data_IF_492274377407
#
_entry.id   IF_492274377407
#
_cell.length_a   1.000
_cell.length_b   1.000
_cell.length_c   1.000
_cell.angle_alpha   90.00
_cell.angle_beta   90.00
_cell.angle_gamma   90.00
#
_symmetry.space_group_name_H-M   'P 1'
#
loop_
_entity.id
_entity.type
_entity.pdbx_description
1 polymer ?
#
# COMPACT_ATOMS: atom_id res chain seq x y z
N UNK A 1 7.66 41.28 25.97
CA UNK A 1 6.28 40.71 25.17
C UNK A 1 6.67 40.47 24.09
N UNK A 2 7.22 41.53 22.83
CA UNK A 2 6.93 41.39 21.47
C UNK A 2 8.03 39.71 20.72
N UNK A 3 9.26 40.06 21.82
CA UNK A 3 10.28 38.80 21.63
C UNK A 3 9.89 36.99 22.22
N UNK A 4 8.90 36.86 22.62
CA UNK A 4 8.02 35.85 23.28
C UNK A 4 7.00 35.71 22.40
N UNK A 5 6.14 36.42 21.76
CA UNK A 5 5.01 36.43 20.82
C UNK A 5 5.93 35.97 19.25
N UNK A 6 6.62 36.78 19.09
CA UNK A 6 7.15 36.45 17.58
C UNK A 6 7.99 34.64 17.67
N UNK A 7 8.57 34.31 18.92
CA UNK A 7 8.57 32.95 19.21
C UNK A 7 7.82 32.15 18.86
N UNK A 8 6.84 32.22 19.59
CA UNK A 8 5.21 31.35 19.72
C UNK A 8 4.57 31.06 18.07
N UNK A 9 4.90 32.45 17.37
CA UNK A 9 4.36 32.32 15.91
C UNK A 9 5.04 31.60 14.89
N UNK A 10 6.78 31.82 14.95
CA UNK A 10 7.13 31.11 14.40
C UNK A 10 7.46 29.34 14.44
N UNK A 11 7.31 28.64 15.77
CA UNK A 11 6.72 27.42 16.68
C UNK A 11 6.05 27.10 15.96
N UNK A 12 4.74 27.49 16.18
CA UNK A 12 3.13 27.23 15.74
C UNK A 12 3.38 27.06 14.29
N UNK A 13 3.80 27.98 13.35
CA UNK A 13 4.01 28.22 11.91
C UNK A 13 5.02 26.75 11.30
N UNK A 14 6.12 26.49 11.96
CA UNK A 14 6.53 25.52 11.84
C UNK A 14 5.87 24.00 12.12
N UNK A 15 5.60 24.22 13.46
CA UNK A 15 5.01 22.65 13.68
C UNK A 15 3.62 22.31 12.67
N UNK A 16 3.04 23.93 12.25
CA UNK A 16 1.86 23.27 11.74
C UNK A 16 2.43 22.73 10.34
N UNK A 17 3.41 23.72 9.65
CA UNK A 17 3.87 23.30 8.37
C UNK A 17 4.42 21.21 7.94
N UNK A 18 5.02 21.31 9.47
CA UNK A 18 5.59 19.61 9.19
C UNK A 18 4.29 18.62 9.73
N UNK A 19 3.07 19.33 10.26
CA UNK A 19 1.79 17.73 10.36
C UNK A 19 1.01 17.96 8.96
N UNK A 20 1.31 19.34 8.14
CA UNK A 20 1.03 19.16 6.87
C UNK A 20 1.61 18.68 5.52
N UNK A 21 3.16 18.13 5.86
CA UNK A 21 3.99 17.33 5.02
C UNK A 21 3.26 16.16 4.82
N UNK A 22 3.30 15.75 3.57
CA UNK A 22 2.87 14.35 3.06
C UNK A 22 3.80 13.48 3.11
N UNK A 23 3.64 12.34 4.06
CA UNK A 23 5.06 11.50 4.15
C UNK A 23 4.72 10.32 2.88
N UNK A 24 5.38 9.91 2.11
CA UNK A 24 5.42 9.34 0.74
C UNK A 24 4.86 8.07 1.52
N UNK A 25 3.98 7.53 1.20
CA UNK A 25 3.46 5.83 1.72
C UNK A 25 4.49 5.00 0.84
N UNK A 26 4.80 4.31 2.13
CA UNK A 26 6.19 3.07 1.79
C UNK A 26 5.13 1.71 1.27
N UNK A 27 4.40 2.11 0.29
CA UNK A 27 4.00 1.27 -1.03
C UNK A 27 4.56 0.59 -1.74
N UNK A 28 4.89 -0.08 -1.36
CA UNK A 28 5.74 -1.20 -2.62
C UNK A 28 7.32 -0.67 -3.49
N UNK A 29 7.84 0.01 -1.92
CA UNK A 29 9.33 0.69 -2.63
C UNK A 29 10.81 -0.23 -2.80
N UNK A 30 10.05 -1.75 -2.53
CA UNK A 30 11.34 -2.86 -2.13
C UNK A 30 10.29 -4.07 -3.68
N UNK A 31 9.78 -4.27 -3.97
CA UNK A 31 9.39 -5.24 -4.78
C UNK A 31 9.90 -5.14 -5.96
N UNK A 32 10.76 -6.19 -6.59
CA UNK A 32 11.27 -7.00 -7.62
C UNK A 32 9.75 -7.35 -8.58
N UNK A 33 9.10 -6.09 -9.27
CA UNK A 33 8.08 -6.68 -9.64
C UNK A 33 8.69 -7.70 -10.94
N UNK A 34 9.88 -7.32 -11.41
CA UNK A 34 9.78 -8.65 -12.38
C UNK A 34 9.75 -10.32 -12.14
N UNK A 35 10.31 -10.40 -10.91
CA UNK A 35 10.37 -11.82 -9.84
C UNK A 35 8.48 -11.75 -9.59
N UNK A 36 7.55 -10.88 -9.92
CA UNK A 36 6.34 -11.31 -9.91
C UNK A 36 5.76 -12.20 -10.62
N UNK A 37 5.12 -13.22 -10.40
CA UNK A 37 4.45 -14.14 -11.31
C UNK A 37 3.30 -14.68 -10.86
N UNK A 38 2.27 -15.04 -11.30
CA UNK A 38 1.17 -15.41 -11.27
C UNK A 38 1.02 -17.67 -11.55
N UNK A 39 0.79 -18.33 -10.98
CA UNK A 39 0.98 -19.84 -11.27
C UNK A 39 -0.68 -20.26 -10.88
N UNK A 40 -0.99 -21.46 -11.74
CA UNK A 40 -2.36 -21.76 -11.78
C UNK A 40 -2.36 -22.97 -11.05
N UNK A 41 -3.10 -23.33 -10.24
CA UNK A 41 -2.99 -25.20 -9.71
C UNK A 41 -4.55 -25.20 -9.43
N UNK A 42 -4.63 -26.29 -10.24
CA UNK A 42 -6.12 -27.07 -9.87
C UNK A 42 -6.09 -27.93 -8.60
N UNK A 43 -7.39 -27.67 -7.96
CA UNK A 43 -7.71 -28.57 -6.51
C UNK A 43 -8.75 -29.25 -6.73
N UNK A 44 -9.50 -29.59 -7.89
CA UNK A 44 -10.81 -30.34 -7.87
C UNK A 44 -11.70 -29.90 -8.87
N UNK A 45 -11.88 -30.77 -9.76
CA UNK A 45 -13.50 -30.74 -10.43
C UNK A 45 -13.10 -29.00 -11.49
N UNK A 46 -14.13 -28.36 -11.13
CA UNK A 46 -14.34 -27.19 -11.83
C UNK A 46 -13.18 -25.79 -10.75
N UNK A 47 -13.20 -26.38 -9.21
CA UNK A 47 -12.01 -25.34 -8.36
C UNK A 47 -10.60 -25.38 -9.00
N UNK A 48 -10.31 -23.86 -9.01
CA UNK A 48 -8.86 -23.49 -9.20
C UNK A 48 -8.02 -22.77 -7.63
N UNK A 49 -6.99 -22.12 -8.16
CA UNK A 49 -6.57 -21.02 -7.11
C UNK A 49 -5.17 -20.59 -8.22
N UNK A 50 -5.29 -19.17 -8.05
CA UNK A 50 -4.33 -18.65 -8.65
C UNK A 50 -3.11 -17.85 -7.35
N UNK A 51 -1.83 -18.64 -7.49
CA UNK A 51 -1.06 -18.14 -6.54
C UNK A 51 -0.19 -17.10 -6.73
N UNK A 52 -0.31 -15.94 -6.20
CA UNK A 52 0.95 -15.23 -6.71
C UNK A 52 1.63 -14.40 -4.99
N UNK A 53 2.00 -13.13 -5.56
CA UNK A 53 3.34 -12.79 -4.56
C UNK A 53 2.18 -11.82 -2.99
N UNK A 54 0.93 -11.60 -3.53
CA UNK A 54 -0.10 -11.88 -2.74
C UNK A 54 -0.73 -12.29 -1.69
N UNK A 55 -1.12 -13.66 -2.23
CA UNK A 55 -1.46 -14.81 -1.46
C UNK A 55 -2.28 -15.91 -2.98
N UNK A 56 -3.51 -16.68 -2.12
CA UNK A 56 -4.01 -16.92 -2.91
C UNK A 56 -5.43 -16.61 -3.24
N UNK A 57 -5.60 -17.04 -4.49
CA UNK A 57 -6.92 -16.24 -4.84
C UNK A 57 -7.82 -17.54 -5.59
N UNK A 58 -8.90 -18.14 -5.10
CA UNK A 58 -9.65 -19.20 -5.37
C UNK A 58 -10.51 -19.10 -6.23
N UNK A 59 -10.88 -19.91 -6.99
CA UNK A 59 -11.53 -19.73 -8.38
C UNK A 59 -12.44 -21.07 -8.62
N UNK A 60 -13.93 -20.91 -9.08
CA UNK A 60 -14.47 -21.40 -9.37
C UNK A 60 -15.39 -21.36 -10.61
N UNK A 61 -15.47 -22.41 -11.64
CA UNK A 61 -15.54 -21.74 -13.55
C UNK A 61 -16.73 -22.63 -13.86
N UNK A 62 -17.36 -22.17 -14.28
CA UNK A 62 -19.12 -22.64 -14.30
C UNK A 62 -19.04 -22.54 -15.85
N UNK A 63 -20.24 -23.46 -16.53
CA UNK A 63 -20.35 -23.00 -18.01
C UNK A 63 -19.89 -21.90 -18.36
N UNK A 64 -20.35 -20.93 -17.61
CA UNK A 64 -20.64 -19.37 -17.87
C UNK A 64 -19.63 -18.59 -18.03
N UNK A 65 -17.76 -18.60 -17.38
CA UNK A 65 -16.93 -18.70 -16.70
C UNK A 65 -17.21 -18.24 -15.51
#
# INVERSE_FOLDING_TARGET
MQLTMFRSVVITTVAATALLYPTSGVAQQNVDWDAVEISIHHVAGNVHYLQGRGGNIGLSIGEDG
#
